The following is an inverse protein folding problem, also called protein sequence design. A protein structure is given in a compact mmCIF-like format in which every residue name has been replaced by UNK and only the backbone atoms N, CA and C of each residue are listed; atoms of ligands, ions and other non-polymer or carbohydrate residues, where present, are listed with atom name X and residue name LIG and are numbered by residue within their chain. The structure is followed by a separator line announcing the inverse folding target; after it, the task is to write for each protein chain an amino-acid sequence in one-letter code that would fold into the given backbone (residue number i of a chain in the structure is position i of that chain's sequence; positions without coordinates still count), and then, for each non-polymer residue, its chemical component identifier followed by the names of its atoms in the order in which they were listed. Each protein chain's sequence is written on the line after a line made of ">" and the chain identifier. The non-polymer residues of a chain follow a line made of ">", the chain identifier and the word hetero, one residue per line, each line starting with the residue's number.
data_IF_034539111497
#
_entry.id   IF_034539111497
#
_cell.length_a   1.000
_cell.length_b   1.000
_cell.length_c   1.000
_cell.angle_alpha   90.00
_cell.angle_beta   90.00
_cell.angle_gamma   90.00
#
_symmetry.space_group_name_H-M   'P 1'
#
loop_
_entity.id
_entity.type
_entity.pdbx_description
1 polymer ?
#
# COMPACT_ATOMS: atom_id res chain seq x y z
N UNK A 1 30.09 49.33 -41.68
CA UNK A 1 28.87 48.80 -40.73
C UNK A 1 28.24 49.86 -39.87
N UNK A 2 27.49 50.74 -39.89
CA UNK A 2 27.32 51.34 -38.81
C UNK A 2 26.32 50.42 -37.90
N UNK A 3 26.82 50.30 -36.72
CA UNK A 3 25.58 49.55 -35.79
C UNK A 3 25.15 50.89 -35.34
N UNK A 4 23.40 51.41 -34.96
CA UNK A 4 22.95 52.57 -34.37
C UNK A 4 22.83 52.33 -33.20
N UNK A 5 22.68 53.04 -31.93
CA UNK A 5 22.44 53.36 -30.96
C UNK A 5 20.85 52.70 -30.53
N UNK A 6 19.76 52.80 -31.59
CA UNK A 6 18.66 52.05 -32.18
C UNK A 6 18.76 51.08 -31.64
N UNK A 7 19.84 50.04 -32.62
CA UNK A 7 19.68 48.74 -32.86
C UNK A 7 20.39 48.03 -31.36
N UNK A 8 21.11 48.70 -30.92
CA UNK A 8 21.30 48.12 -29.25
C UNK A 8 20.14 47.92 -28.72
N UNK A 9 19.32 49.22 -28.48
CA UNK A 9 18.02 49.29 -27.20
C UNK A 9 17.16 48.56 -28.17
N UNK A 10 16.81 48.05 -29.29
CA UNK A 10 15.58 47.07 -30.24
C UNK A 10 16.15 46.01 -29.75
N UNK A 11 17.58 45.02 -29.67
CA UNK A 11 18.11 44.15 -29.11
C UNK A 11 18.04 43.85 -27.42
N UNK A 12 18.30 45.28 -26.89
CA UNK A 12 17.90 44.83 -25.45
C UNK A 12 16.28 44.60 -25.25
N UNK A 13 15.28 45.25 -25.60
CA UNK A 13 14.26 45.08 -25.61
C UNK A 13 13.81 43.30 -26.24
N UNK A 14 14.16 42.90 -27.04
CA UNK A 14 13.51 41.81 -27.47
C UNK A 14 14.61 40.46 -26.54
N UNK A 15 15.75 40.71 -26.09
CA UNK A 15 16.09 39.87 -25.12
C UNK A 15 15.00 39.72 -23.45
N UNK A 16 15.07 41.26 -23.46
CA UNK A 16 13.95 41.48 -22.14
C UNK A 16 12.75 40.85 -22.20
N UNK A 17 12.17 40.74 -23.28
CA UNK A 17 10.92 40.00 -23.80
C UNK A 17 11.27 38.44 -23.53
N UNK A 18 12.04 37.91 -24.41
CA UNK A 18 12.38 36.29 -24.54
C UNK A 18 12.65 36.08 -23.04
N UNK A 19 13.23 36.58 -22.05
CA UNK A 19 13.52 36.45 -21.04
C UNK A 19 12.39 36.92 -19.58
N UNK A 20 11.51 37.33 -19.96
CA UNK A 20 10.29 37.36 -19.37
C UNK A 20 9.01 36.08 -20.03
N UNK A 21 9.49 35.62 -21.34
CA UNK A 21 8.43 34.92 -21.29
C UNK A 21 8.72 33.41 -21.32
N UNK A 22 10.61 33.20 -21.28
CA UNK A 22 10.84 32.28 -20.69
C UNK A 22 10.92 32.02 -19.01
N UNK A 23 10.63 33.19 -18.46
CA UNK A 23 10.47 33.40 -16.83
C UNK A 23 8.67 32.67 -16.47
N UNK A 24 8.05 33.26 -17.54
CA UNK A 24 6.04 33.31 -16.96
C UNK A 24 6.24 31.37 -17.64
N UNK A 25 6.72 31.07 -18.70
CA UNK A 25 6.49 29.57 -18.79
C UNK A 25 7.25 28.58 -17.85
N UNK A 26 8.33 28.70 -17.30
CA UNK A 26 8.88 27.67 -16.53
C UNK A 26 8.44 27.88 -15.38
N UNK A 27 7.45 29.55 -15.01
CA UNK A 27 7.27 28.76 -13.46
C UNK A 27 5.49 28.63 -13.43
N UNK A 28 4.72 28.71 -14.68
CA UNK A 28 3.58 27.89 -14.50
C UNK A 28 3.84 26.51 -14.88
N UNK A 29 4.56 26.32 -15.23
CA UNK A 29 5.26 24.80 -15.95
C UNK A 29 5.61 23.98 -14.12
N UNK A 30 6.32 24.49 -13.65
CA UNK A 30 6.59 24.10 -12.41
C UNK A 30 5.45 23.89 -11.59
N UNK A 31 4.29 24.73 -11.21
CA UNK A 31 3.22 25.18 -10.40
C UNK A 31 2.18 23.71 -10.65
N UNK A 32 1.89 23.49 -12.15
CA UNK A 32 1.27 22.69 -12.63
C UNK A 32 2.32 20.90 -12.32
N UNK A 33 3.30 21.20 -12.34
CA UNK A 33 3.95 19.68 -11.85
C UNK A 33 3.81 19.78 -10.77
N UNK A 34 3.86 20.47 -9.59
CA UNK A 34 4.35 20.63 -8.39
C UNK A 34 2.84 19.99 -7.49
N UNK A 35 1.21 20.56 -8.35
CA UNK A 35 0.30 20.12 -8.46
C UNK A 35 -0.01 18.80 -8.59
N UNK A 36 0.37 18.22 -9.90
CA UNK A 36 0.33 16.92 -10.06
C UNK A 36 0.88 15.90 -9.39
N UNK A 37 2.38 16.31 -8.93
CA UNK A 37 3.24 15.57 -7.85
C UNK A 37 2.10 15.24 -6.54
N UNK A 38 1.53 16.56 -6.00
CA UNK A 38 0.72 16.45 -4.86
C UNK A 38 -0.25 15.58 -5.09
N UNK A 39 -1.11 15.60 -6.38
CA UNK A 39 -2.16 14.62 -6.94
C UNK A 39 -1.81 12.95 -6.81
N UNK A 40 -0.70 12.90 -7.25
CA UNK A 40 -0.16 11.75 -7.29
C UNK A 40 -0.05 11.16 -5.54
N UNK A 41 0.33 11.49 -4.94
CA UNK A 41 0.86 11.29 -3.33
C UNK A 41 -0.10 11.00 -2.83
N UNK A 42 -1.34 11.68 -3.11
CA UNK A 42 -2.88 11.58 -2.24
C UNK A 42 -3.60 10.89 -2.99
N UNK A 43 -3.68 10.05 -4.12
CA UNK A 43 -4.01 8.46 -4.67
C UNK A 43 -3.33 7.83 -4.10
N UNK A 44 -1.65 8.04 -4.16
CA UNK A 44 -0.86 6.82 -4.07
C UNK A 44 -1.38 6.21 -1.93
N UNK A 45 -1.69 7.50 -1.14
CA UNK A 45 -1.96 7.24 0.09
C UNK A 45 -3.48 6.78 0.48
N UNK A 46 -4.34 7.12 -0.81
CA UNK A 46 -5.56 6.94 -0.77
C UNK A 46 -5.70 5.21 -0.67
N UNK A 47 -4.98 4.89 -2.04
CA UNK A 47 -4.92 3.23 -2.88
C UNK A 47 -4.34 2.65 -1.24
N UNK A 48 -3.28 2.81 -0.51
CA UNK A 48 -2.88 1.97 0.75
C UNK A 48 -4.19 1.92 1.91
N UNK A 49 -4.75 2.92 2.26
CA UNK A 49 -5.90 3.25 2.90
C UNK A 49 -7.13 2.23 2.66
N UNK A 50 -7.01 2.11 1.17
CA UNK A 50 -8.11 1.25 0.76
C UNK A 50 -7.70 -0.39 1.07
N UNK A 51 -6.43 -0.65 0.71
CA UNK A 51 -6.13 -1.53 0.91
C UNK A 51 -6.05 -1.96 2.39
N UNK A 52 -5.57 -1.29 3.09
CA UNK A 52 -5.95 -1.44 4.65
C UNK A 52 -7.39 -1.86 5.02
N UNK A 53 -7.72 -0.96 4.71
CA UNK A 53 -9.89 -1.53 5.06
C UNK A 53 -10.27 -2.10 4.25
N UNK A 54 -9.80 -2.92 2.99
CA UNK A 54 -10.22 -4.19 2.38
C UNK A 54 -9.90 -5.50 3.54
N UNK A 55 -8.22 -5.73 3.90
CA UNK A 55 -7.58 -6.43 4.77
C UNK A 55 -8.13 -6.39 6.09
N UNK A 56 -8.84 -5.36 6.27
CA UNK A 56 -9.66 -5.18 7.77
C UNK A 56 -10.88 -5.56 7.81
N UNK A 57 -11.68 -5.07 6.90
CA UNK A 57 -12.95 -5.72 6.49
C UNK A 57 -13.05 -7.51 5.99
N UNK A 58 -11.51 -7.84 5.47
CA UNK A 58 -11.90 -9.43 5.68
C UNK A 58 -11.60 -10.17 7.12
N UNK A 59 -10.39 -9.60 7.59
CA UNK A 59 -10.36 -9.79 9.06
C UNK A 59 -12.00 -9.88 9.75
N UNK A 60 -12.73 -8.67 9.67
CA UNK A 60 -13.95 -8.76 10.38
C UNK A 60 -15.06 -9.91 10.49
N UNK A 61 -14.89 -10.11 8.70
CA UNK A 61 -15.60 -11.31 8.05
C UNK A 61 -15.41 -12.41 8.70
N UNK A 62 -14.23 -12.28 8.55
CA UNK A 62 -13.33 -13.96 9.02
C UNK A 62 -13.40 -13.91 10.55
N UNK A 63 -13.82 -13.12 11.40
CA UNK A 63 -14.15 -13.34 12.92
C UNK A 63 -15.39 -13.74 13.05
N UNK A 64 -16.13 -13.12 12.48
CA UNK A 64 -17.29 -13.06 12.39
C UNK A 64 -17.95 -14.63 12.06
N UNK A 65 -17.12 -15.12 11.01
CA UNK A 65 -17.18 -16.57 10.60
C UNK A 65 -17.21 -17.45 11.75
N UNK A 66 -16.02 -17.47 12.52
CA UNK A 66 -15.63 -18.15 13.58
C UNK A 66 -16.39 -18.21 14.46
N UNK A 67 -16.68 -17.09 14.81
CA UNK A 67 -18.05 -16.41 15.99
C UNK A 67 -18.95 -17.50 15.38
N UNK A 68 -18.90 -17.92 14.83
CA UNK A 68 -20.45 -18.97 14.43
C UNK A 68 -21.68 -17.87 13.92
N UNK A 69 -21.29 -17.14 13.41
CA UNK A 69 -22.40 -16.09 12.78
C UNK A 69 -22.87 -16.25 11.24
N UNK A 70 -24.02 -15.92 10.81
CA UNK A 70 -24.28 -16.76 9.26
C UNK A 70 -23.37 -15.05 8.41
N UNK A 71 -22.61 -15.61 7.67
CA UNK A 71 -22.04 -15.13 6.47
C UNK A 71 -22.30 -15.49 4.95
N UNK A 72 -22.32 -14.44 4.51
CA UNK A 72 -22.62 -15.13 2.70
C UNK A 72 -21.73 -16.29 2.20
N UNK A 73 -22.52 -17.18 1.55
CA UNK A 73 -21.68 -18.69 1.28
C UNK A 73 -20.26 -18.29 0.64
N UNK A 74 -20.41 -17.20 -0.33
CA UNK A 74 -19.36 -16.99 -1.14
C UNK A 74 -17.98 -16.51 -0.10
N UNK A 75 -18.46 -15.90 0.98
CA UNK A 75 -17.77 -15.25 2.28
C UNK A 75 -17.11 -16.70 2.91
N UNK A 76 -17.94 -17.66 3.25
CA UNK A 76 -17.51 -18.83 3.76
C UNK A 76 -16.50 -19.72 2.86
N UNK A 77 -17.03 -19.85 2.16
CA UNK A 77 -15.78 -20.56 0.87
C UNK A 77 -14.37 -20.08 0.76
N UNK A 78 -14.48 -18.62 0.95
CA UNK A 78 -13.54 -18.11 1.21
C UNK A 78 -12.81 -18.22 2.48
N UNK A 79 -13.00 -18.21 3.40
CA UNK A 79 -13.20 -18.67 5.00
C UNK A 79 -12.66 -19.68 5.28
N UNK A 80 -13.71 -20.84 4.75
CA UNK A 80 -12.68 -22.43 4.64
C UNK A 80 -11.45 -22.70 4.01
N UNK A 81 -11.02 -21.81 2.94
CA UNK A 81 -9.99 -21.70 1.95
C UNK A 81 -8.91 -21.05 3.09
N UNK A 82 -8.74 -19.76 3.44
CA UNK A 82 -8.04 -19.36 4.77
C UNK A 82 -7.87 -20.38 5.61
N UNK A 83 -8.51 -21.44 6.39
CA UNK A 83 -8.50 -22.18 7.38
C UNK A 83 -7.73 -23.33 6.79
N UNK A 84 -8.06 -24.14 5.62
CA UNK A 84 -6.80 -24.71 4.90
C UNK A 84 -5.59 -24.24 4.59
N UNK A 85 -4.99 -22.97 4.46
CA UNK A 85 -4.29 -22.78 3.89
C UNK A 85 -3.52 -22.44 5.47
N UNK A 86 -4.56 -22.15 6.89
CA UNK A 86 -3.92 -22.09 7.98
C UNK A 86 -3.01 -23.49 8.69
N UNK A 87 -4.28 -24.67 8.65
CA UNK A 87 -3.60 -25.65 8.72
C UNK A 87 -2.44 -25.96 8.10
N UNK A 88 -2.41 -25.93 6.49
CA UNK A 88 -1.03 -26.78 5.81
C UNK A 88 0.33 -25.57 6.10
N UNK A 89 0.37 -24.03 7.09
CA UNK A 89 1.11 -23.46 7.65
C UNK A 89 1.85 -24.20 8.76
N UNK A 90 0.99 -24.51 9.42
CA UNK A 90 1.20 -25.43 10.29
C UNK A 90 1.65 -26.44 10.31
N UNK A 91 1.25 -27.24 9.48
CA UNK A 91 1.99 -28.54 9.00
C UNK A 91 3.27 -28.07 8.47
N UNK A 92 3.64 -27.76 7.57
CA UNK A 92 4.95 -26.95 7.06
C UNK A 92 5.99 -26.31 8.04
N UNK A 93 5.27 -25.57 8.88
CA UNK A 93 6.26 -25.18 10.08
C UNK A 93 6.44 -26.50 11.32
N UNK A 94 5.87 -27.64 11.47
CA UNK A 94 6.51 -28.67 12.06
C UNK A 94 7.04 -29.65 11.74
N UNK A 95 7.16 -29.79 10.00
CA UNK A 95 8.01 -30.05 9.23
C UNK A 95 9.77 -29.28 9.43
N UNK A 96 9.20 -27.97 9.00
CA UNK A 96 10.72 -27.17 9.28
C UNK A 96 11.47 -27.09 10.45
N UNK A 97 10.84 -27.34 11.80
CA UNK A 97 11.09 -27.83 12.67
C UNK A 97 12.13 -29.14 13.14
N UNK A 98 10.88 -30.60 12.58
CA UNK A 98 11.78 -31.78 12.25
C UNK A 98 12.72 -31.45 11.46
N UNK A 99 13.03 -30.89 10.31
CA UNK A 99 14.25 -30.90 9.64
C UNK A 99 15.25 -30.23 9.65
N UNK A 100 14.94 -29.17 10.53
CA UNK A 100 15.76 -28.61 11.71
C UNK A 100 16.65 -29.55 12.94
N UNK A 101 15.59 -30.49 13.38
CA UNK A 101 16.11 -31.75 14.25
C UNK A 101 16.70 -32.51 13.39
N UNK A 102 17.04 -32.74 12.46
CA UNK A 102 17.27 -33.85 11.46
C UNK A 102 18.54 -33.00 10.73
N UNK A 103 20.00 -32.83 11.31
CA UNK A 103 21.17 -32.55 10.76
C UNK A 103 21.75 -33.53 9.99
N UNK A 104 22.54 -33.29 9.43
CA UNK A 104 23.32 -34.69 8.70
C UNK A 104 25.23 -34.53 9.37
N UNK A 105 25.68 -35.09 9.29
CA UNK A 105 27.24 -35.15 9.56
C UNK A 105 28.13 -34.52 8.20
N UNK A 106 28.63 -33.37 8.66
CA UNK A 106 29.66 -32.68 7.26
C UNK A 106 30.30 -33.70 6.93
N UNK A 107 30.98 -34.65 7.67
CA UNK A 107 32.18 -35.62 7.45
C UNK A 107 31.68 -37.09 6.70
N UNK A 108 30.82 -37.45 7.18
CA UNK A 108 30.24 -38.91 6.89
C UNK A 108 29.03 -38.85 6.79
N UNK A 109 27.89 -37.66 6.51
CA UNK A 109 26.93 -37.85 5.92
C UNK A 109 25.54 -38.59 6.55
N UNK A 110 26.07 -39.50 7.78
CA UNK A 110 25.53 -39.81 8.56
C UNK A 110 23.58 -38.71 9.18
N UNK A 111 22.70 -39.08 9.37
CA UNK A 111 21.37 -38.26 9.94
C UNK A 111 22.19 -38.00 11.36
N UNK A 112 21.55 -36.81 11.80
CA UNK A 112 21.88 -36.36 13.01
C UNK A 112 20.71 -35.85 13.65
N UNK A 113 20.72 -36.69 15.26
CA UNK A 113 19.46 -35.82 16.00
C UNK A 113 19.62 -34.44 16.21
N UNK A 114 18.85 -33.60 16.43
CA UNK A 114 18.61 -32.25 17.30
C UNK A 114 19.34 -32.67 18.71
N UNK A 115 21.03 -31.62 19.05
CA UNK A 115 20.99 -31.49 20.20
C UNK A 115 22.50 -32.42 20.02
N UNK A 116 23.19 -33.23 19.40
CA UNK A 116 24.14 -34.09 18.96
C UNK A 116 25.61 -33.23 18.94
N UNK A 117 26.41 -33.38 20.10
CA UNK A 117 27.62 -32.59 19.58
C UNK A 117 28.58 -33.48 19.02
N UNK A 118 28.73 -34.56 18.79
CA UNK A 118 29.30 -35.25 18.39
C UNK A 118 28.88 -36.79 17.36
N UNK A 119 28.97 -36.70 16.20
CA UNK A 119 28.74 -37.94 14.78
C UNK A 119 28.90 -39.57 15.80
N UNK A 120 28.07 -40.01 16.19
CA UNK A 120 27.97 -41.62 16.08
C UNK A 120 28.39 -42.71 15.22
N UNK A 121 28.34 -42.42 13.89
CA UNK A 121 29.36 -43.31 12.98
C UNK A 121 31.13 -42.82 13.46
N UNK A 122 31.33 -41.46 12.94
CA UNK A 122 32.86 -40.98 12.69
C UNK A 122 33.22 -40.40 13.91
N UNK A 123 32.45 -39.57 15.00
CA UNK A 123 33.13 -38.81 15.88
C UNK A 123 33.43 -37.28 15.86
N UNK A 124 33.11 -37.34 14.40
CA UNK A 124 33.31 -36.08 14.14
C UNK A 124 32.41 -35.13 15.03
N UNK A 125 32.99 -33.71 14.97
CA UNK A 125 32.21 -32.66 16.06
C UNK A 125 31.02 -31.80 15.37
N UNK A 126 29.52 -31.46 15.90
CA UNK A 126 28.81 -30.74 15.52
C UNK A 126 28.73 -29.28 15.91
N UNK A 127 28.40 -28.68 14.92
CA UNK A 127 28.17 -27.36 15.19
C UNK A 127 26.30 -27.42 15.38
N UNK A 128 26.13 -27.31 16.33
CA UNK A 128 24.48 -26.96 16.38
C UNK A 128 24.47 -25.13 16.53
N UNK A 129 24.60 -24.47 15.92
CA UNK A 129 24.37 -23.00 15.66
C UNK A 129 22.55 -23.01 16.04
N UNK A 130 22.34 -22.54 17.11
CA UNK A 130 21.06 -22.22 17.40
C UNK A 130 20.86 -20.52 17.13
N UNK A 131 20.22 -20.84 15.75
CA UNK A 131 19.71 -19.34 15.56
C UNK A 131 18.48 -19.10 15.48
N UNK A 132 18.18 -18.03 15.22
CA UNK A 132 16.82 -17.61 16.21
C UNK A 132 15.48 -17.58 14.94
N UNK A 133 14.71 -17.85 15.55
CA UNK A 133 12.99 -17.87 14.96
C UNK A 133 13.65 -16.71 14.04
N UNK A 134 13.20 -17.64 12.37
CA UNK A 134 12.78 -16.78 11.30
C UNK A 134 11.49 -15.59 11.67
N UNK A 135 11.63 -14.80 11.42
CA UNK A 135 10.41 -14.01 11.42
C UNK A 135 9.62 -14.01 9.84
N UNK A 136 8.10 -14.14 10.03
CA UNK A 136 8.12 -14.23 8.78
C UNK A 136 7.87 -13.13 7.35
N UNK A 137 8.72 -14.08 6.78
CA UNK A 137 8.57 -13.52 5.29
C UNK A 137 7.15 -13.24 4.91
N UNK A 138 6.18 -12.64 4.89
CA UNK A 138 4.79 -12.04 4.22
C UNK A 138 5.19 -11.03 4.81
N UNK A 139 6.17 -10.24 3.87
CA UNK A 139 5.83 -9.04 3.20
C UNK A 139 5.21 -9.14 2.15
N UNK A 140 4.07 -8.31 2.26
CA UNK A 140 2.60 -8.58 1.13
C UNK A 140 3.74 -7.72 0.05
N UNK A 141 4.08 -8.48 -1.16
CA UNK A 141 4.61 -8.13 -2.70
C UNK A 141 3.20 -7.57 -3.00
N UNK A 142 2.45 -6.64 -2.79
CA UNK A 142 1.90 -5.48 -3.67
C UNK A 142 2.81 -5.27 -5.01
N UNK A 143 2.79 -6.15 -5.89
CA UNK A 143 2.97 -5.57 -7.33
C UNK A 143 2.39 -5.06 -7.73
N UNK A 144 2.23 -3.84 -8.01
CA UNK A 144 1.88 -3.61 -9.50
C UNK A 144 1.79 -1.83 -9.61
N UNK A 145 2.49 -0.98 -9.92
CA UNK A 145 2.77 0.20 -10.89
C UNK A 145 4.25 0.67 -10.70
N UNK A 146 4.34 0.11 -12.14
CA UNK A 146 5.67 0.86 -12.54
C UNK A 146 5.74 2.22 -13.07
N UNK A 147 6.05 3.20 -11.77
CA UNK A 147 6.39 4.31 -12.72
C UNK A 147 7.33 4.23 -12.09
N UNK A 148 8.06 4.05 -12.96
CA UNK A 148 9.89 4.44 -13.03
C UNK A 148 10.18 6.26 -12.71
N UNK A 149 10.94 6.80 -11.90
CA UNK A 149 11.75 8.35 -11.90
C UNK A 149 10.94 9.77 -11.32
N UNK A 150 11.42 10.72 -10.85
CA UNK A 150 12.62 10.40 -9.78
C UNK A 150 12.69 11.21 -8.62
N UNK A 151 13.61 10.40 -8.07
CA UNK A 151 13.50 10.99 -6.45
C UNK A 151 13.64 12.61 -6.20
N UNK A 152 13.18 13.38 -6.27
CA UNK A 152 13.24 14.84 -5.36
C UNK A 152 12.94 14.85 -4.01
N UNK A 153 13.31 14.32 -2.63
CA UNK A 153 13.48 14.94 -1.68
C UNK A 153 13.49 16.51 -1.61
N UNK A 154 12.39 17.51 -1.12
CA UNK A 154 12.49 18.61 -0.31
C UNK A 154 11.70 18.66 1.00
N UNK A 155 11.62 18.84 1.85
CA UNK A 155 10.32 19.31 3.07
C UNK A 155 9.89 20.41 2.54
N UNK A 156 8.48 20.53 2.32
CA UNK A 156 7.87 21.99 2.30
C UNK A 156 6.97 21.70 3.59
N UNK A 157 7.05 22.90 4.38
CA UNK A 157 6.87 23.13 5.67
C UNK A 157 5.49 23.68 5.19
N UNK A 158 4.34 23.31 6.05
CA UNK A 158 2.76 23.83 5.87
C UNK A 158 2.83 24.94 7.01
N UNK A 159 2.26 26.00 6.37
CA UNK A 159 1.91 26.83 7.61
C UNK A 159 0.13 26.21 8.15
N UNK A 160 -0.10 26.40 8.35
CA UNK A 160 -1.57 25.79 9.32
C UNK A 160 -1.91 27.33 9.10
N UNK A 161 -3.24 27.74 8.66
CA UNK A 161 -4.34 28.47 9.51
C UNK A 161 -5.57 29.11 8.29
N UNK A 162 -6.16 28.21 8.36
CA UNK A 162 -7.80 28.75 7.96
C UNK A 162 -9.02 27.82 8.35
N UNK A 163 -8.91 28.24 9.52
CA UNK A 163 -10.39 27.67 9.96
C UNK A 163 -11.88 28.22 9.53
N UNK A 164 -12.99 27.80 9.98
CA UNK A 164 -14.08 28.72 9.87
C UNK A 164 -14.52 28.84 8.18
N UNK A 165 -15.76 28.19 7.76
CA UNK A 165 -16.78 27.78 8.22
C UNK A 165 -17.63 26.64 7.97
N UNK A 166 -17.68 25.94 8.90
CA UNK A 166 -19.18 24.77 9.26
C UNK A 166 -20.22 25.75 9.15
N UNK A 167 -21.34 25.57 8.53
CA UNK A 167 -22.65 24.82 8.81
C UNK A 167 -23.65 25.31 8.22
N UNK A 168 -25.08 24.23 7.86
CA UNK A 168 -25.19 23.00 7.90
C UNK A 168 -25.67 22.15 7.31
N UNK A 169 -26.12 20.85 7.51
CA UNK A 169 -26.29 19.35 6.84
C UNK A 169 -27.96 19.52 7.08
N UNK A 170 -28.82 20.40 6.43
CA UNK A 170 -30.49 20.58 7.26
C UNK A 170 -31.22 20.20 5.56
N UNK A 171 -30.96 20.97 4.64
CA UNK A 171 -31.95 21.21 3.37
C UNK A 171 -31.82 19.47 2.79
N UNK A 172 -31.19 18.14 2.83
CA UNK A 172 -30.71 17.36 2.37
C UNK A 172 -31.91 16.13 2.76
N UNK A 173 -32.05 16.42 4.07
CA UNK A 173 -33.49 15.29 4.66
C UNK A 173 -34.37 15.63 4.32
N UNK A 174 -35.27 16.46 3.50
CA UNK A 174 -36.50 17.06 3.12
C UNK A 174 -36.61 16.58 2.02
N UNK A 175 -35.43 16.68 1.25
CA UNK A 175 -35.96 16.08 -0.03
C UNK A 175 -36.12 14.28 -0.30
N UNK A 176 -35.58 13.73 0.42
CA UNK A 176 -35.44 12.41 0.47
C UNK A 176 -36.80 11.60 1.03
N UNK A 177 -37.73 12.30 1.75
CA UNK A 177 -38.83 11.88 2.21
C UNK A 177 -40.19 11.56 1.42
N UNK A 178 -39.63 12.99 0.57
CA UNK A 178 -41.24 13.45 -0.51
C UNK A 178 -40.97 12.69 -1.74
N UNK A 179 -39.75 11.55 -1.96
CA UNK A 179 -39.27 10.63 -2.95
C UNK A 179 -39.66 9.31 -2.75
N UNK A 180 -39.93 8.86 -1.51
CA UNK A 180 -40.21 7.53 -0.49
C UNK A 180 -41.84 7.83 -0.59
N UNK A 181 -42.79 8.49 -0.05
CA UNK A 181 -43.92 8.95 -0.23
C UNK A 181 -44.48 8.69 -1.95
N UNK A 182 -43.91 9.07 -2.70
CA UNK A 182 -44.55 8.66 -3.98
C UNK A 182 -44.09 7.50 -4.76
N UNK A 183 -43.35 6.59 -3.92
CA UNK A 183 -43.62 5.05 -4.16
C UNK A 183 -44.05 3.76 -3.82
N UNK A 184 -44.81 4.83 -2.49
CA UNK A 184 -45.99 3.63 -2.03
C UNK A 184 -47.30 3.83 -2.19
N UNK A 185 -47.58 4.69 -2.85
CA UNK A 185 -49.04 5.02 -3.41
C UNK A 185 -49.28 4.51 -5.36
N UNK A 186 -47.81 2.79 -5.53
CA UNK A 186 -49.03 2.47 -6.94
C UNK A 186 -49.22 0.97 -6.65
N UNK A 187 -49.00 0.27 -5.19
CA UNK A 187 -49.42 -0.77 -5.11
C UNK A 187 -51.44 -1.12 -4.68
N UNK A 188 -52.27 -0.52 -5.63
CA UNK A 188 -53.47 -0.54 -4.54
C UNK A 188 -54.72 -0.25 -5.70
N UNK A 189 -54.46 -0.57 -6.68
CA UNK A 189 -55.61 -1.03 -7.36
C UNK A 189 -55.25 -1.71 -8.78
N UNK A 190 -55.34 -3.07 -9.29
CA UNK A 190 -56.31 -3.98 -10.57
C UNK A 190 -56.13 -5.33 -10.00
#
# INVERSE_FOLDING_TARGET
>A
MKFTLEDLEQLGRRVADTLTEAADTVGKKTEEVIEVQKIRSQISMLRRENEKAFQDMGRILYTKYQDGESVDPSCAALCEEIEKHMEAIEEYEKKLVELRGKGFCKECQTPLSKGMAYCPTCGAKVENEEEPAEEDIFESESIFEEETEEKAEETVVFPEEMEEQHEPAKEVEEDLEDLVDSLEGKEGEV
#
